data_IF_597610031151
#
_entry.id   IF_597610031151
#
_cell.length_a   1.000
_cell.length_b   1.000
_cell.length_c   1.000
_cell.angle_alpha   90.00
_cell.angle_beta   90.00
_cell.angle_gamma   90.00
#
_symmetry.space_group_name_H-M   'P 1'
#
loop_
_entity.id
_entity.type
_entity.pdbx_description
1 polymer ?
#
# COMPACT_ATOMS: atom_id res chain seq x y z
N UNK A 1 -9.56 14.33 18.56
CA UNK A 1 -8.52 13.53 17.79
C UNK A 1 -7.50 14.66 16.53
N UNK A 2 -6.42 14.35 16.13
CA UNK A 2 -5.90 15.03 15.50
C UNK A 2 -5.49 14.40 13.81
N UNK A 3 -5.26 15.43 13.31
CA UNK A 3 -5.72 14.80 11.42
C UNK A 3 -4.68 13.98 11.18
N UNK A 4 -3.20 12.97 11.39
CA UNK A 4 -2.84 12.82 11.45
C UNK A 4 -3.08 11.57 11.76
N UNK A 5 -3.93 11.24 13.19
CA UNK A 5 -4.77 9.90 13.77
C UNK A 5 -5.99 10.03 12.90
N UNK A 6 -6.63 10.48 12.40
CA UNK A 6 -7.92 10.63 11.49
C UNK A 6 -7.63 10.15 10.24
N UNK A 7 -6.14 10.32 9.58
CA UNK A 7 -5.73 9.70 8.45
C UNK A 7 -5.49 8.04 9.07
N UNK A 8 -4.62 7.78 9.81
CA UNK A 8 -4.38 6.63 10.01
C UNK A 8 -5.15 6.03 10.67
N UNK A 9 -6.23 6.71 11.03
CA UNK A 9 -8.00 5.65 11.10
C UNK A 9 -8.42 5.22 9.64
N UNK A 10 -8.31 6.27 8.81
CA UNK A 10 -8.38 5.59 7.22
C UNK A 10 -8.08 4.68 6.75
N UNK A 11 -6.93 4.62 6.69
CA UNK A 11 -5.69 3.93 6.15
C UNK A 11 -5.94 2.55 6.87
N UNK A 12 -6.54 2.45 8.09
CA UNK A 12 -6.37 1.28 8.82
C UNK A 12 -8.09 0.68 8.56
N UNK A 13 -9.02 1.50 8.19
CA UNK A 13 -9.95 0.99 7.85
C UNK A 13 -9.90 0.31 6.27
N UNK A 14 -8.82 0.89 5.43
CA UNK A 14 -8.81 0.25 3.99
C UNK A 14 -7.61 -0.37 4.16
N UNK A 15 -7.49 -0.99 5.23
CA UNK A 15 -6.41 -2.43 5.29
C UNK A 15 -4.91 -1.62 4.61
N UNK A 16 -4.88 -0.42 4.84
CA UNK A 16 -3.35 -0.12 4.33
C UNK A 16 -2.05 -0.21 5.33
N UNK A 17 -2.58 -0.05 6.08
CA UNK A 17 -2.07 0.24 7.37
C UNK A 17 -0.73 -0.84 7.34
N UNK A 18 0.60 -0.76 7.45
CA UNK A 18 1.52 -1.91 7.94
C UNK A 18 0.90 -2.48 9.58
N UNK A 19 0.96 -3.55 9.79
CA UNK A 19 0.72 -4.87 10.78
C UNK A 19 1.15 -3.60 12.01
N UNK A 20 2.21 -3.32 12.44
CA UNK A 20 2.54 -2.28 13.47
C UNK A 20 1.76 -1.49 14.08
N UNK A 21 1.59 -0.65 12.73
CA UNK A 21 0.73 1.04 13.41
C UNK A 21 -0.77 0.26 13.47
N UNK A 22 -1.53 -0.77 12.52
CA UNK A 22 -2.55 -0.83 12.67
C UNK A 22 -3.05 -1.59 14.17
N UNK A 23 -2.48 -2.40 15.09
CA UNK A 23 -2.09 -2.78 16.27
C UNK A 23 -2.41 -1.82 16.99
N UNK A 24 -1.94 -0.42 16.70
CA UNK A 24 -1.97 0.67 17.57
C UNK A 24 -3.35 1.74 17.58
N UNK A 25 -3.86 1.48 15.77
CA UNK A 25 -5.18 2.27 16.16
C UNK A 25 -5.98 1.54 16.40
N UNK A 26 -5.66 0.00 16.32
CA UNK A 26 -6.89 -0.98 17.00
C UNK A 26 -6.90 -0.58 18.26
N UNK A 27 -6.50 -0.49 19.23
CA UNK A 27 -5.81 -0.35 20.02
C UNK A 27 -6.61 1.31 20.87
N UNK A 28 -6.25 2.39 20.10
CA UNK A 28 -7.27 3.61 20.06
C UNK A 28 -8.20 3.74 19.94
N UNK A 29 -8.86 2.72 18.80
CA UNK A 29 -10.16 2.69 18.40
C UNK A 29 -11.21 1.90 19.81
N UNK A 30 -10.36 0.89 20.35
CA UNK A 30 -10.83 0.09 21.08
C UNK A 30 -11.08 0.85 22.60
N UNK A 31 -10.26 2.05 23.02
CA UNK A 31 -10.00 3.04 23.91
C UNK A 31 -10.47 3.97 24.14
N UNK A 32 -11.09 4.74 22.15
CA UNK A 32 -11.59 5.74 22.58
C UNK A 32 -12.85 6.17 21.63
N UNK A 33 -13.79 6.66 22.54
CA UNK A 33 -15.17 6.64 21.79
C UNK A 33 -15.33 7.44 20.11
N UNK A 34 -14.42 8.95 20.44
CA UNK A 34 -14.37 9.55 19.54
C UNK A 34 -13.80 8.87 18.28
N UNK A 35 -12.89 8.10 18.11
CA UNK A 35 -12.04 7.47 17.11
C UNK A 35 -12.66 6.21 16.58
N UNK A 36 -13.36 5.28 17.69
CA UNK A 36 -14.72 4.01 17.33
C UNK A 36 -15.66 4.62 16.68
N UNK A 37 -16.22 6.42 16.87
CA UNK A 37 -17.31 6.57 15.89
C UNK A 37 -16.63 7.01 14.23
N UNK A 38 -15.94 7.94 14.61
CA UNK A 38 -14.96 7.72 13.08
C UNK A 38 -14.87 6.49 12.56
N UNK A 39 -14.22 5.46 13.09
CA UNK A 39 -13.90 4.25 12.28
C UNK A 39 -15.67 3.67 11.88
N UNK A 40 -16.97 3.63 12.28
CA UNK A 40 -17.77 3.24 12.46
C UNK A 40 -18.29 4.00 10.83
N UNK A 41 -18.16 5.51 11.17
CA UNK A 41 -18.93 5.83 9.78
C UNK A 41 -18.44 5.46 8.62
N UNK A 42 -16.83 5.63 8.66
CA UNK A 42 -16.01 5.06 7.53
C UNK A 42 -16.07 4.06 7.39
N UNK A 43 -16.35 2.84 7.91
CA UNK A 43 -16.98 1.43 7.10
C UNK A 43 -18.70 1.75 6.63
N UNK A 44 -19.30 2.40 7.77
CA UNK A 44 -20.35 2.81 6.90
C UNK A 44 -20.42 3.21 5.25
N UNK A 45 -19.89 4.31 5.10
CA UNK A 45 -19.42 5.36 4.13
C UNK A 45 -18.75 3.77 2.46
N UNK A 46 -18.19 3.08 3.35
CA UNK A 46 -16.73 2.45 2.60
C UNK A 46 -18.36 0.88 1.76
N UNK A 47 -19.24 0.60 2.95
CA UNK A 47 -20.34 -0.21 2.52
C UNK A 47 -21.22 0.44 1.29
N UNK A 48 -21.44 1.47 1.80
CA UNK A 48 -22.64 2.50 0.90
C UNK A 48 -22.19 2.81 -0.31
N UNK A 49 -20.68 2.85 -0.66
CA UNK A 49 -20.23 3.07 -1.57
C UNK A 49 -19.97 1.96 -2.75
N UNK A 50 -19.40 0.68 -2.41
CA UNK A 50 -19.27 -0.59 -2.49
C UNK A 50 -20.84 -0.76 -3.15
N UNK A 51 -21.89 -0.82 -2.66
CA UNK A 51 -23.68 -1.30 -2.98
C UNK A 51 -24.17 0.02 -3.86
N UNK A 52 -23.44 1.16 -4.13
CA UNK A 52 -23.58 2.21 -4.69
C UNK A 52 -22.95 1.97 -6.22
N UNK A 53 -21.92 1.06 -6.27
CA UNK A 53 -20.93 0.68 -7.65
C UNK A 53 -21.51 0.25 -8.22
N UNK A 54 -21.86 1.22 -9.54
CA UNK A 54 -22.42 0.38 -10.58
C UNK A 54 -21.31 -0.53 -11.52
N UNK A 55 -22.26 -2.05 -11.75
CA UNK A 55 -20.82 -2.70 -12.10
C UNK A 55 -20.52 -1.96 -13.74
N UNK A 56 -19.57 -1.91 -14.20
CA UNK A 56 -18.81 -1.61 -15.43
C UNK A 56 -18.11 -2.87 -16.00
N UNK A 57 -18.92 -3.53 -16.63
CA UNK A 57 -18.17 -5.04 -17.79
C UNK A 57 -17.37 -4.22 -18.24
N UNK A 58 -16.34 -4.69 -18.89
CA UNK A 58 -15.35 -4.61 -19.86
C UNK A 58 -15.97 -5.39 -21.03
N UNK A 59 -16.32 -4.30 -22.69
CA UNK A 59 -16.96 -5.07 -23.61
C UNK A 59 -15.86 -5.72 -24.17
N UNK A 60 -15.20 -6.45 -24.05
CA UNK A 60 -14.02 -7.18 -24.41
C UNK A 60 -13.81 -8.39 -23.79
N UNK A 61 -13.42 -9.70 -24.83
CA UNK A 61 -12.93 -10.99 -23.90
C UNK A 61 -11.96 -10.71 -22.95
N UNK A 62 -11.66 -11.41 -22.10
CA UNK A 62 -10.10 -11.62 -21.32
C UNK A 62 -9.29 -11.32 -21.79
N UNK A 63 -8.54 -12.32 -22.95
CA UNK A 63 -7.58 -12.51 -23.50
C UNK A 63 -7.41 -11.00 -24.47
N UNK A 64 -8.51 -10.53 -25.21
CA UNK A 64 -8.52 -8.89 -25.65
C UNK A 64 -7.79 -7.74 -24.89
N UNK A 65 -8.58 -7.80 -23.58
CA UNK A 65 -8.50 -7.07 -22.45
C UNK A 65 -6.65 -7.11 -22.21
N UNK A 66 -6.46 -8.18 -21.48
CA UNK A 66 -5.32 -8.57 -21.38
C UNK A 66 -4.05 -8.43 -22.03
N UNK A 67 -4.56 -8.57 -23.53
CA UNK A 67 -3.09 -8.65 -24.57
C UNK A 67 -3.05 -6.94 -24.63
N UNK A 68 -4.08 -6.62 -24.99
CA UNK A 68 -3.99 -4.98 -25.42
C UNK A 68 -3.52 -4.08 -24.11
N UNK A 69 -2.98 -4.63 -22.72
CA UNK A 69 -2.34 -4.07 -21.66
C UNK A 69 -0.86 -4.49 -22.25
N UNK A 70 -0.49 -5.85 -22.55
CA UNK A 70 0.29 -6.29 -22.44
C UNK A 70 1.14 -5.87 -23.37
N UNK A 71 0.60 -5.43 -24.83
CA UNK A 71 0.89 -4.87 -25.84
C UNK A 71 1.48 -3.22 -25.41
N UNK A 72 0.17 -2.62 -24.60
CA UNK A 72 0.48 -1.26 -24.22
C UNK A 72 1.68 -1.01 -23.25
N UNK A 73 1.86 -1.98 -22.57
CA UNK A 73 3.27 -1.90 -21.26
C UNK A 73 4.48 -2.14 -22.39
N UNK A 74 4.62 -2.81 -23.59
CA UNK A 74 5.88 -2.95 -24.17
C UNK A 74 6.16 -4.27 -23.71
N UNK A 75 7.48 -4.65 -24.35
CA UNK A 75 8.32 -5.36 -23.57
C UNK A 75 9.04 -5.05 -22.07
N UNK A 76 8.84 -5.64 -21.20
CA UNK A 76 9.45 -5.88 -19.95
C UNK A 76 11.06 -5.04 -20.11
N UNK A 77 10.96 -3.96 -20.16
CA UNK A 77 12.02 -3.32 -19.78
C UNK A 77 13.54 -3.95 -18.83
N UNK A 78 14.02 -4.77 -18.48
CA UNK A 78 14.45 -5.89 -17.77
C UNK A 78 15.31 -4.64 -16.92
N UNK A 79 14.50 -4.01 -15.90
CA UNK A 79 15.21 -2.78 -14.97
C UNK A 79 16.70 -3.57 -14.55
N UNK A 80 17.87 -3.14 -15.24
CA UNK A 80 18.90 -3.62 -15.45
C UNK A 80 19.23 -3.31 -13.54
N UNK A 81 19.30 -4.51 -12.84
CA UNK A 81 19.60 -3.97 -11.80
C UNK A 81 20.63 -3.06 -11.22
N UNK A 82 20.95 -2.27 -10.26
CA UNK A 82 21.81 -1.13 -10.72
C UNK A 82 23.07 -1.69 -10.24
N UNK A 83 23.82 -2.08 -10.81
CA UNK A 83 25.12 -2.46 -10.58
C UNK A 83 25.88 -2.46 -9.99
N UNK A 84 25.82 -3.30 -8.71
CA UNK A 84 26.10 -3.06 -7.32
C UNK A 84 27.99 -2.60 -7.93
N UNK A 85 28.03 -1.44 -6.96
CA UNK A 85 29.53 -0.55 -7.90
C UNK A 85 29.85 -1.38 -6.66
N UNK A 86 30.94 -1.83 -7.35
CA UNK A 86 31.95 -3.01 -6.46
C UNK A 86 32.96 -1.76 -6.17
N UNK A 87 32.63 -1.03 -4.78
CA UNK A 87 33.65 -0.24 -4.72
C UNK A 87 34.91 -0.97 -3.99
N UNK A 88 36.49 -0.39 -4.40
CA UNK A 88 36.87 -1.48 -4.39
C UNK A 88 37.69 -0.72 -2.96
N UNK A 89 38.14 -2.28 -2.02
CA UNK A 89 38.28 -2.12 -0.90
C UNK A 89 39.68 -1.24 -0.94
N UNK A 90 40.02 -0.39 0.08
CA UNK A 90 41.31 0.40 -0.10
C UNK A 90 42.49 -0.56 1.24
N UNK A 91 43.45 -0.36 0.62
CA UNK A 91 44.16 -1.05 0.74
C UNK A 91 44.51 -1.42 2.37
N UNK A 92 44.64 -0.23 3.01
CA UNK A 92 45.23 0.16 4.67
C UNK A 92 43.92 -0.63 5.49
N UNK A 93 42.79 -1.27 5.12
CA UNK A 93 41.68 -2.21 5.49
C UNK A 93 42.66 -3.45 6.18
N UNK A 94 43.24 -3.50 5.53
CA UNK A 94 44.50 -5.04 5.84
C UNK A 94 45.15 -4.88 7.25
N UNK A 95 45.41 -3.77 8.02
CA UNK A 95 45.70 -3.71 8.83
C UNK A 95 44.87 -2.90 10.22
N UNK A 96 43.81 -3.23 9.86
CA UNK A 96 42.57 -3.19 10.99
C UNK A 96 42.13 -4.44 11.40
N UNK A 97 42.72 -5.66 10.58
CA UNK A 97 42.12 -7.13 11.10
C UNK A 97 42.84 -7.60 11.73
N UNK A 98 43.05 -8.25 13.31
CA UNK A 98 44.07 -9.13 13.92
C UNK A 98 44.99 -9.74 13.51
#
# INVERSE_FOLDING_TARGET
>A
MTAETCLKIQSWVDGELPAHEAREIERLVAADPEARALADQLRSLKAALQDAEIERPVPMGREEYWGGIAVGLGPEKAVRPASAVVRPRPRWWRWLAP
#
